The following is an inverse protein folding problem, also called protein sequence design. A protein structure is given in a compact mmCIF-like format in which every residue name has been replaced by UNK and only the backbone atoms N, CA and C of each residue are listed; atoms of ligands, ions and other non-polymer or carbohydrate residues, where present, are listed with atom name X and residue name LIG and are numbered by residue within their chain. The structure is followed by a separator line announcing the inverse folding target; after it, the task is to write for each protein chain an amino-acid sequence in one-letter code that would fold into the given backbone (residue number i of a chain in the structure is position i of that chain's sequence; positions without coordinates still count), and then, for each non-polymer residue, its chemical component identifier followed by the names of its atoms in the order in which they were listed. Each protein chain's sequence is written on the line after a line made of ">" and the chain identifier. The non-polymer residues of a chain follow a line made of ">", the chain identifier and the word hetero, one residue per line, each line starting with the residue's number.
data_IF_153404076485
#
_entry.id   IF_153404076485
#
_cell.length_a   1.000
_cell.length_b   1.000
_cell.length_c   1.000
_cell.angle_alpha   90.00
_cell.angle_beta   90.00
_cell.angle_gamma   90.00
#
_symmetry.space_group_name_H-M   'P 1'
#
loop_
_entity.id
_entity.type
_entity.pdbx_description
1 polymer ?
#
# COMPACT_ATOMS: atom_id res chain seq x y z
N UNK A 1 12.30 13.51 -3.51
CA UNK A 1 11.89 13.33 -3.03
C UNK A 1 11.47 14.55 -1.91
N UNK A 2 9.68 15.15 -2.30
CA UNK A 2 9.29 15.75 -1.29
C UNK A 2 9.82 15.76 -0.08
N UNK A 3 9.90 16.48 1.14
CA UNK A 3 10.08 16.65 2.53
C UNK A 3 9.21 15.89 2.91
N UNK A 4 8.55 14.83 3.62
CA UNK A 4 7.70 14.44 4.55
C UNK A 4 6.74 15.53 5.26
N UNK A 5 5.94 15.77 5.18
CA UNK A 5 5.44 16.56 6.20
C UNK A 5 5.31 15.97 7.53
N UNK A 6 5.70 17.13 8.70
CA UNK A 6 5.66 16.78 10.05
C UNK A 6 4.96 17.47 10.77
N UNK A 7 3.62 17.15 11.60
CA UNK A 7 2.94 18.26 12.46
C UNK A 7 3.00 17.43 13.74
N UNK A 8 2.78 18.67 14.42
CA UNK A 8 2.15 18.18 16.22
C UNK A 8 1.17 17.73 16.66
N UNK A 9 0.52 16.98 17.29
CA UNK A 9 -0.70 16.35 17.61
C UNK A 9 -1.10 17.44 17.74
N UNK A 10 -0.90 18.71 18.66
CA UNK A 10 -1.77 19.24 19.18
C UNK A 10 -2.76 20.35 17.73
N UNK A 11 -2.09 20.03 16.59
CA UNK A 11 -2.70 20.92 15.39
C UNK A 11 -3.64 19.57 14.47
N UNK A 12 -4.34 18.27 15.36
CA UNK A 12 -5.17 17.55 14.96
C UNK A 12 -6.24 18.29 15.66
N UNK A 13 -6.42 19.29 16.34
CA UNK A 13 -7.40 19.74 16.75
C UNK A 13 -8.35 20.46 16.01
N UNK A 14 -7.73 21.12 15.28
CA UNK A 14 -7.72 21.47 13.81
C UNK A 14 -8.82 20.54 12.86
N UNK A 15 -9.77 20.08 12.46
CA UNK A 15 -9.79 19.07 11.93
C UNK A 15 -10.26 19.05 10.59
N UNK A 16 -10.87 20.29 10.11
CA UNK A 16 -11.13 20.73 8.76
C UNK A 16 -9.61 21.06 7.78
N UNK A 17 -8.83 21.80 8.77
CA UNK A 17 -7.29 21.79 7.81
C UNK A 17 -6.71 20.45 7.70
N UNK A 18 -6.84 19.39 8.53
CA UNK A 18 -6.23 18.38 8.49
C UNK A 18 -6.69 17.59 7.57
N UNK A 19 -8.18 17.71 7.49
CA UNK A 19 -8.61 16.69 6.28
C UNK A 19 -8.35 17.21 5.01
N UNK A 20 -8.23 18.63 4.53
CA UNK A 20 -8.16 18.98 3.57
C UNK A 20 -6.43 18.57 3.18
N UNK A 21 -5.58 19.22 4.79
CA UNK A 21 -4.17 18.58 4.15
C UNK A 21 -4.66 17.15 3.32
N UNK A 22 -4.61 16.06 4.30
CA UNK A 22 -4.91 15.04 3.93
C UNK A 22 -5.25 14.24 2.68
N UNK A 23 -6.05 15.46 1.50
CA UNK A 23 -6.54 15.18 0.56
C UNK A 23 -5.90 15.91 -0.54
N UNK A 24 -5.15 17.18 -0.25
CA UNK A 24 -4.43 17.61 -1.37
C UNK A 24 -3.14 17.02 -1.39
N UNK A 25 -2.13 16.52 -0.19
CA UNK A 25 -0.94 16.04 -0.17
C UNK A 25 -0.76 14.32 -0.86
N UNK A 26 -1.89 13.71 -0.94
CA UNK A 26 -1.67 12.43 -1.81
C UNK A 26 -0.98 11.81 -1.19
N UNK A 27 -0.27 12.58 0.34
CA UNK A 27 1.16 11.62 0.96
C UNK A 27 0.56 11.34 2.31
N UNK A 28 1.57 10.59 3.22
CA UNK A 28 1.54 10.72 4.57
C UNK A 28 1.62 11.73 5.60
N UNK A 29 1.33 11.85 6.11
CA UNK A 29 1.70 12.81 7.21
C UNK A 29 1.72 12.44 8.36
N UNK A 30 3.03 12.57 8.85
CA UNK A 30 3.38 12.08 10.26
C UNK A 30 3.09 13.32 11.22
N UNK A 31 2.81 12.94 12.67
CA UNK A 31 2.33 13.53 13.47
C UNK A 31 3.48 13.02 14.72
N UNK A 32 4.02 14.02 15.43
CA UNK A 32 4.82 14.19 16.89
C UNK A 32 3.71 14.56 17.73
N UNK A 33 4.38 13.76 18.70
CA UNK A 33 3.89 13.82 20.35
C UNK A 33 5.20 13.90 21.28
N UNK A 34 5.74 15.76 21.72
CA UNK A 34 6.79 15.67 22.55
C UNK A 34 8.06 15.68 21.72
N UNK A 35 8.18 15.70 20.85
CA UNK A 35 9.06 15.98 19.73
C UNK A 35 10.07 14.28 19.19
N UNK A 36 8.33 13.00 19.74
CA UNK A 36 8.86 12.23 19.05
C UNK A 36 7.48 11.85 17.70
N UNK A 37 7.57 10.61 17.30
CA UNK A 37 7.21 10.16 16.51
C UNK A 37 5.58 9.53 16.68
N UNK A 38 4.71 9.51 16.83
CA UNK A 38 3.46 9.18 17.11
C UNK A 38 2.30 8.16 16.57
N UNK A 39 2.17 8.92 15.48
CA UNK A 39 0.71 8.41 14.87
C UNK A 39 1.52 9.07 13.13
N UNK A 40 0.60 8.11 11.86
CA UNK A 40 0.70 8.54 10.69
C UNK A 40 -0.85 9.40 10.30
N UNK A 41 -1.15 10.20 9.71
CA UNK A 41 -2.29 10.50 9.02
C UNK A 41 -2.73 11.06 7.44
N UNK A 42 -3.88 10.44 6.49
CA UNK A 42 -3.59 10.47 5.34
C UNK A 42 -4.99 10.25 4.84
N UNK A 43 -5.53 10.81 3.79
CA UNK A 43 -7.05 10.10 3.33
C UNK A 43 -6.95 8.95 3.14
N UNK A 44 -8.31 8.18 3.17
CA UNK A 44 -8.80 7.03 3.11
C UNK A 44 -8.13 6.61 1.46
N UNK A 45 -8.48 7.27 0.36
CA UNK A 45 -7.85 6.97 -0.80
C UNK A 45 -6.33 6.78 -0.73
N UNK A 46 -5.61 7.66 -0.43
CA UNK A 46 -3.84 7.34 0.02
C UNK A 46 -3.91 6.44 0.49
N UNK A 47 -4.58 5.84 1.39
CA UNK A 47 -4.28 4.76 1.91
C UNK A 47 -4.67 3.31 1.49
N UNK A 48 -5.87 3.24 1.26
CA UNK A 48 -5.80 1.83 0.07
C UNK A 48 -5.31 1.97 -1.32
N UNK A 49 -5.11 3.07 -1.94
CA UNK A 49 -3.77 2.95 -3.17
C UNK A 49 -2.25 2.93 -2.49
N UNK A 50 -1.84 3.06 -1.28
CA UNK A 50 -0.25 2.50 -0.88
C UNK A 50 -1.32 0.92 -0.45
N UNK A 51 -1.89 0.76 0.34
CA UNK A 51 -2.10 -0.74 0.19
C UNK A 51 -2.08 -1.33 -1.05
N UNK A 52 -3.11 -1.40 -1.94
CA UNK A 52 -2.66 -1.91 -2.99
C UNK A 52 -1.35 -2.26 -3.77
N UNK A 53 -0.79 -1.09 -3.92
CA UNK A 53 0.93 -0.78 -4.30
C UNK A 53 1.30 -1.98 -3.06
N UNK A 54 1.27 -1.87 -2.34
CA UNK A 54 2.70 -2.79 -1.45
C UNK A 54 1.96 -4.28 -1.76
N UNK A 55 0.68 -4.84 -2.06
CA UNK A 55 0.20 -6.03 -2.58
C UNK A 55 0.37 -6.35 -3.46
N UNK A 56 0.61 -5.11 -4.43
CA UNK A 56 0.63 -5.45 -6.13
C UNK A 56 2.86 -5.98 -6.16
N UNK A 57 3.48 -5.26 -5.24
CA UNK A 57 4.89 -5.30 -5.59
C UNK A 57 5.16 -6.99 -4.50
N UNK A 58 4.68 -6.68 -3.58
CA UNK A 58 4.46 -8.91 -3.25
C UNK A 58 4.28 -9.45 -3.70
N UNK A 59 3.22 -10.00 -5.15
CA UNK A 59 3.21 -10.05 -5.93
C UNK A 59 4.01 -10.40 -6.76
N UNK A 60 4.56 -9.54 -7.22
CA UNK A 60 5.44 -9.42 -8.40
C UNK A 60 6.44 -10.11 -7.86
N UNK A 61 7.56 -9.51 -6.31
CA UNK A 61 8.39 -10.13 -5.75
C UNK A 61 8.46 -11.70 -5.66
N UNK A 62 7.28 -12.25 -5.59
CA UNK A 62 6.60 -13.85 -5.72
C UNK A 62 7.27 -14.26 -6.33
N UNK A 63 6.27 -13.32 -7.78
CA UNK A 63 6.14 -13.87 -9.25
C UNK A 63 7.69 -14.39 -9.95
N UNK A 64 8.76 -12.86 -9.29
CA UNK A 64 10.31 -13.31 -9.21
C UNK A 64 11.00 -14.47 -8.96
N UNK A 65 10.46 -14.65 -8.09
CA UNK A 65 11.36 -15.83 -7.05
C UNK A 65 10.14 -17.28 -7.75
N UNK A 66 9.27 -16.96 -8.28
CA UNK A 66 8.74 -18.24 -9.15
C UNK A 66 9.17 -18.92 -10.34
N UNK A 67 9.45 -17.48 -11.29
CA UNK A 67 10.20 -17.62 -12.12
C UNK A 67 11.83 -18.45 -12.27
N UNK A 68 12.74 -17.61 -11.13
CA UNK A 68 13.77 -17.80 -10.72
C UNK A 68 14.26 -19.32 -10.28
N UNK A 69 13.01 -20.15 -9.73
CA UNK A 69 12.97 -21.31 -8.93
C UNK A 69 12.35 -22.16 -10.16
N UNK A 70 11.84 -22.05 -11.32
CA UNK A 70 11.52 -22.69 -12.03
C UNK A 70 9.88 -22.74 -11.63
N UNK A 71 9.42 -22.95 -10.90
CA UNK A 71 7.88 -22.27 -10.87
C UNK A 71 6.95 -21.77 -11.68
N UNK A 72 7.03 -22.44 -12.75
CA UNK A 72 6.18 -21.71 -14.22
C UNK A 72 5.57 -22.78 -15.17
N UNK A 73 4.33 -22.66 -15.25
CA UNK A 73 3.66 -23.60 -16.26
C UNK A 73 3.47 -22.72 -17.56
N UNK A 74 2.92 -23.49 -18.25
CA UNK A 74 2.52 -23.10 -19.99
C UNK A 74 1.11 -22.95 -19.44
N UNK A 75 0.46 -21.64 -20.00
CA UNK A 75 -0.45 -21.33 -20.21
C UNK A 75 -1.80 -22.57 -20.38
N UNK A 76 -1.47 -22.90 -21.10
CA UNK A 76 -2.34 -24.53 -22.09
C UNK A 76 -2.42 -25.41 -20.68
N UNK A 77 -1.43 -25.71 -20.11
CA UNK A 77 -1.18 -26.67 -18.88
C UNK A 77 -1.77 -26.15 -17.55
N UNK A 78 -1.41 -24.96 -17.44
CA UNK A 78 -2.29 -24.32 -15.97
C UNK A 78 -3.68 -24.53 -16.07
N UNK A 79 -4.13 -24.58 -17.32
CA UNK A 79 -5.62 -24.58 -17.23
C UNK A 79 -6.43 -25.82 -17.61
N UNK A 80 -5.53 -26.56 -17.98
CA UNK A 80 -5.66 -28.36 -17.95
C UNK A 80 -5.78 -28.71 -16.20
N UNK A 81 -5.11 -28.25 -15.51
CA UNK A 81 -4.91 -28.37 -14.52
C UNK A 81 -5.77 -27.71 -13.77
N UNK A 82 -6.33 -26.56 -13.92
CA UNK A 82 -7.16 -25.83 -13.03
C UNK A 82 -8.45 -26.86 -13.17
N UNK A 83 -8.97 -27.07 -14.37
CA UNK A 83 -10.07 -27.84 -15.38
C UNK A 83 -9.74 -29.46 -14.52
N UNK A 84 -9.12 -29.87 -14.72
CA UNK A 84 -8.84 -31.33 -14.07
C UNK A 84 -8.95 -31.26 -12.14
N UNK A 85 -8.70 -30.31 -11.69
CA UNK A 85 -8.90 -30.11 -10.09
C UNK A 85 -10.41 -29.80 -9.74
N UNK A 86 -11.10 -29.17 -10.61
CA UNK A 86 -12.19 -28.79 -10.59
C UNK A 86 -13.35 -29.23 -11.48
N UNK A 87 -13.40 -30.38 -11.72
CA UNK A 87 -13.88 -31.50 -12.73
C UNK A 87 -14.98 -30.36 -13.39
N UNK A 88 -13.76 -28.83 -14.42
CA UNK A 88 -14.82 -28.56 -15.35
C UNK A 88 -14.60 -29.10 -16.91
#
# INVERSE_FOLDING_TARGET
>A
MDMPQILPIRDLKNTSTISNLCHETNEPIFITKNGYGDMVIMSMETYEKNAFFNDLYSNLEEAEMDLQNGRVSGIDEAIEEIKTRYDL
#
